data_IF_147282503642
#
_entry.id   IF_147282503642
#
_cell.length_a   1.000
_cell.length_b   1.000
_cell.length_c   1.000
_cell.angle_alpha   90.00
_cell.angle_beta   90.00
_cell.angle_gamma   90.00
#
_symmetry.space_group_name_H-M   'P 1'
#
loop_
_entity.id
_entity.type
_entity.pdbx_description
1 polymer ?
#
# COMPACT_ATOMS: atom_id res chain seq x y z
N UNK A 1 -22.81 -16.07 -1.32
CA UNK A 1 -21.81 -15.97 -1.28
C UNK A 1 -21.13 -16.22 -1.11
N UNK A 2 -20.55 -16.65 -1.47
CA UNK A 2 -19.99 -16.89 -0.97
C UNK A 2 -18.72 -17.44 -1.23
N UNK A 3 -18.20 -17.50 -2.49
CA UNK A 3 -17.33 -17.75 -2.19
C UNK A 3 -16.09 -16.94 -2.32
N UNK A 4 -16.33 -15.66 -2.37
CA UNK A 4 -15.37 -15.39 -1.10
C UNK A 4 -15.03 -15.44 -0.50
N UNK A 5 -16.04 -16.34 0.38
CA UNK A 5 -15.66 -17.07 1.80
C UNK A 5 -14.91 -17.56 1.54
N UNK A 6 -13.86 -18.28 0.82
CA UNK A 6 -13.23 -19.34 0.72
C UNK A 6 -11.19 -18.27 0.98
N UNK A 7 -11.33 -17.65 0.28
CA UNK A 7 -10.29 -16.60 0.19
C UNK A 7 -9.87 -15.54 1.76
N UNK A 8 -9.14 -15.81 2.32
CA UNK A 8 -8.77 -14.58 3.64
C UNK A 8 -8.60 -13.55 3.06
N UNK A 9 -9.21 -12.74 3.58
CA UNK A 9 -9.40 -10.92 3.44
C UNK A 9 -8.28 -10.62 3.98
N UNK A 10 -7.17 -9.69 3.19
CA UNK A 10 -6.54 -9.32 3.06
C UNK A 10 -5.73 -7.99 3.26
N UNK A 11 -4.85 -7.15 4.66
CA UNK A 11 -4.82 -5.73 4.61
C UNK A 11 -3.88 -5.52 3.28
N UNK A 12 -3.98 -4.45 2.62
CA UNK A 12 -3.28 -3.68 1.58
C UNK A 12 -2.97 -2.42 1.27
N UNK A 13 -2.25 -2.08 1.10
CA UNK A 13 -2.07 -0.67 0.58
C UNK A 13 -1.74 0.01 -0.95
N UNK A 14 -1.94 0.58 -1.02
CA UNK A 14 -1.81 1.50 -2.70
C UNK A 14 -1.54 2.61 -2.58
N UNK A 15 -0.22 3.40 -3.01
CA UNK A 15 -0.23 4.67 -3.03
C UNK A 15 -0.36 5.38 -4.06
N UNK A 16 -0.52 6.88 -4.48
CA UNK A 16 -0.82 7.61 -5.86
C UNK A 16 0.42 8.41 -5.64
N UNK A 17 1.45 8.43 -6.30
CA UNK A 17 2.61 9.23 -5.77
C UNK A 17 2.62 10.54 -7.68
N UNK A 18 2.15 11.76 -6.58
CA UNK A 18 1.47 12.28 -7.29
C UNK A 18 2.94 13.77 -7.87
N UNK A 19 3.44 13.82 -8.94
CA UNK A 19 3.78 15.23 -9.25
C UNK A 19 3.33 16.17 -10.30
N UNK A 20 4.12 17.69 -9.97
CA UNK A 20 3.58 18.39 -11.19
C UNK A 20 4.38 18.17 -12.86
N UNK A 21 3.07 18.28 -13.62
CA UNK A 21 3.53 18.28 -14.74
C UNK A 21 3.72 19.81 -15.89
N UNK A 22 4.36 19.30 -16.77
CA UNK A 22 4.05 20.49 -17.64
C UNK A 22 2.53 20.59 -18.73
N UNK A 23 1.68 19.48 -18.57
CA UNK A 23 0.66 19.33 -18.69
C UNK A 23 -0.82 19.02 -17.46
N UNK A 24 -0.20 19.29 -16.88
CA UNK A 24 -0.62 18.94 -14.88
C UNK A 24 -0.69 17.67 -14.65
N UNK A 25 -0.97 17.35 -13.38
CA UNK A 25 -0.73 16.19 -12.62
C UNK A 25 -0.44 15.05 -13.08
N UNK A 26 0.68 14.58 -12.79
CA UNK A 26 0.90 12.96 -12.93
C UNK A 26 1.44 12.20 -12.35
N UNK A 27 0.83 11.11 -12.13
CA UNK A 27 1.08 9.95 -11.26
C UNK A 27 2.17 8.89 -12.05
N UNK A 28 2.95 8.36 -10.91
CA UNK A 28 4.06 7.46 -11.31
C UNK A 28 3.03 5.89 -11.36
N UNK A 29 3.37 5.44 -11.97
CA UNK A 29 2.51 3.88 -12.54
C UNK A 29 4.45 3.31 -12.59
N UNK A 30 3.36 1.96 -12.54
CA UNK A 30 4.54 0.60 -12.23
C UNK A 30 3.56 -0.52 -13.12
N UNK A 31 4.69 -0.98 -14.02
CA UNK A 31 4.11 -2.30 -14.81
C UNK A 31 4.58 -3.69 -14.42
N UNK A 32 3.94 -4.19 -14.14
CA UNK A 32 3.94 -5.76 -13.39
C UNK A 32 4.37 -6.53 -14.75
N UNK A 33 5.39 -7.50 -14.22
CA UNK A 33 6.06 -7.84 -14.87
C UNK A 33 5.74 -9.05 -15.75
N UNK A 34 5.40 -9.85 -16.39
CA UNK A 34 4.80 -11.35 -16.87
C UNK A 34 5.45 -12.44 -15.61
N UNK A 35 4.36 -13.20 -15.78
CA UNK A 35 4.81 -14.09 -14.66
C UNK A 35 4.23 -13.83 -13.24
N UNK A 36 4.53 -12.74 -12.86
CA UNK A 36 3.31 -12.59 -11.92
C UNK A 36 2.33 -12.50 -11.48
N UNK A 37 2.46 -13.43 -10.00
CA UNK A 37 1.41 -13.99 -9.61
C UNK A 37 -0.05 -13.43 -9.59
N UNK A 38 -0.36 -12.58 -9.69
CA UNK A 38 -1.31 -10.84 -10.06
C UNK A 38 -0.95 -10.21 -10.57
N UNK A 39 -2.04 -10.00 -11.30
CA UNK A 39 -2.48 -8.52 -12.62
C UNK A 39 -0.87 -8.58 -13.16
N UNK A 40 -0.13 -9.90 -13.66
CA UNK A 40 0.38 -9.84 -14.77
C UNK A 40 0.53 -9.28 -15.63
N UNK A 41 1.46 -8.34 -16.21
CA UNK A 41 1.50 -7.59 -17.05
C UNK A 41 0.20 -6.20 -17.27
N UNK A 42 -0.13 -6.01 -16.00
CA UNK A 42 -0.90 -5.13 -15.62
C UNK A 42 0.03 -3.72 -15.32
N UNK A 43 -1.00 -2.39 -15.67
CA UNK A 43 -0.32 -1.36 -14.93
C UNK A 43 -1.26 -1.02 -13.46
N UNK A 44 -0.27 -0.87 -12.54
CA UNK A 44 -0.83 -0.63 -11.04
C UNK A 44 -0.04 0.67 -10.51
N UNK A 45 -0.52 1.05 -9.58
CA UNK A 45 -0.15 2.00 -8.75
C UNK A 45 0.89 1.27 -7.58
N UNK A 46 1.76 1.78 -7.04
CA UNK A 46 2.84 1.31 -6.00
C UNK A 46 2.22 0.82 -4.58
N UNK A 47 2.39 -0.60 -4.17
CA UNK A 47 1.67 -0.84 -3.04
C UNK A 47 1.87 -2.11 -2.82
N UNK A 48 0.92 -2.61 -2.28
CA UNK A 48 1.06 -4.27 -2.22
C UNK A 48 0.41 -4.94 -0.64
N UNK A 49 0.04 -5.98 -0.50
CA UNK A 49 -0.51 -6.83 0.73
C UNK A 49 0.25 -6.40 2.11
N UNK A 50 0.07 -5.82 2.90
CA UNK A 50 0.46 -5.85 4.54
C UNK A 50 1.30 -7.30 4.73
N UNK A 51 2.63 -7.09 5.07
CA UNK A 51 3.71 -8.41 5.25
C UNK A 51 3.77 -8.19 7.11
N UNK A 52 3.47 -9.38 7.57
CA UNK A 52 4.23 -9.37 9.07
C UNK A 52 5.01 -8.59 9.83
N UNK A 53 5.90 -8.24 8.42
CA UNK A 53 7.28 -7.85 9.15
C UNK A 53 7.36 -6.23 8.68
N UNK A 54 5.79 -5.62 7.91
CA UNK A 54 5.67 -4.26 8.08
C UNK A 54 5.52 -3.71 9.52
N UNK A 55 4.66 -4.33 10.22
CA UNK A 55 4.31 -3.89 11.72
C UNK A 55 5.78 -4.01 12.52
N UNK A 56 6.44 -4.27 12.21
CA UNK A 56 7.66 -4.76 13.38
C UNK A 56 8.84 -3.87 12.98
N UNK A 57 9.23 -3.49 11.62
CA UNK A 57 10.45 -2.94 10.93
C UNK A 57 10.88 -1.82 11.25
N UNK A 58 11.89 -1.46 11.57
CA UNK A 58 12.97 -0.73 12.31
C UNK A 58 13.06 0.08 10.98
N UNK A 59 12.24 1.71 11.02
CA UNK A 59 12.54 2.61 10.44
C UNK A 59 12.40 3.85 10.35
N UNK A 60 13.39 4.79 9.50
CA UNK A 60 13.39 6.69 10.22
C UNK A 60 11.85 6.63 9.70
N UNK A 61 10.89 6.91 10.29
CA UNK A 61 9.82 7.85 10.06
C UNK A 61 9.97 8.87 10.09
N UNK A 62 9.10 9.72 8.68
CA UNK A 62 9.10 11.11 8.91
C UNK A 62 7.78 11.32 8.60
N UNK A 63 6.99 12.99 9.16
CA UNK A 63 5.47 13.22 8.97
C UNK A 63 5.15 12.48 10.16
N UNK A 64 3.62 12.99 9.66
CA UNK A 64 2.96 12.32 11.08
C UNK A 64 2.99 10.94 11.37
N UNK A 65 3.05 11.04 12.84
CA UNK A 65 3.44 9.45 13.51
C UNK A 65 2.27 8.57 12.97
N UNK A 66 2.68 7.09 13.59
CA UNK A 66 1.85 6.49 13.29
C UNK A 66 0.48 6.23 13.96
N UNK A 67 0.46 7.17 15.05
CA UNK A 67 -1.00 7.48 15.35
C UNK A 67 -1.74 7.94 14.95
N UNK A 68 -1.48 9.01 13.84
CA UNK A 68 -2.34 9.82 13.23
C UNK A 68 -2.46 9.10 12.43
N UNK A 69 -2.35 8.77 11.29
CA UNK A 69 -2.09 8.06 10.04
C UNK A 69 -3.30 6.98 10.91
N UNK A 70 -3.33 6.37 12.19
CA UNK A 70 -4.20 5.33 12.60
C UNK A 70 -5.64 6.22 12.39
N UNK A 71 -5.27 7.17 12.96
CA UNK A 71 -7.39 8.39 12.97
C UNK A 71 -7.73 8.17 11.64
N UNK A 72 -6.49 8.92 10.82
CA UNK A 72 -6.92 9.40 9.37
C UNK A 72 -7.08 8.24 8.53
N UNK A 73 -7.10 6.51 9.16
CA UNK A 73 -6.87 5.31 8.45
C UNK A 73 -8.22 4.34 9.23
N UNK A 74 -9.04 4.67 10.07
CA UNK A 74 -9.17 4.18 11.13
C UNK A 74 -8.92 3.13 11.33
N UNK A 75 -7.85 2.82 11.65
CA UNK A 75 -7.01 1.85 11.88
C UNK A 75 -6.37 2.07 13.37
N UNK A 76 -6.02 0.71 13.84
CA UNK A 76 -4.82 0.72 15.38
C UNK A 76 -3.20 1.28 14.53
N UNK A 77 -2.58 1.58 16.05
CA UNK A 77 -1.43 2.09 15.53
C UNK A 77 -0.60 1.15 14.75
N UNK A 78 -0.56 -0.14 15.50
CA UNK A 78 0.58 -1.13 14.33
C UNK A 78 -0.17 -1.50 13.21
N UNK A 79 -1.94 -1.16 12.99
CA UNK A 79 -2.22 -2.03 11.57
C UNK A 79 -1.92 -0.13 10.57
N UNK A 80 -1.59 0.81 11.48
CA UNK A 80 -1.81 1.92 10.34
C UNK A 80 -0.21 2.09 9.75
N UNK A 81 0.55 1.52 10.93
CA UNK A 81 2.21 1.80 10.79
C UNK A 81 2.42 0.54 9.48
N UNK A 82 1.82 -0.55 9.55
CA UNK A 82 1.77 -2.12 8.54
C UNK A 82 1.97 -0.99 7.29
N UNK A 83 0.51 -0.49 7.11
CA UNK A 83 0.20 0.16 5.77
C UNK A 83 0.66 0.73 5.55
N UNK A 84 1.19 1.96 5.76
CA UNK A 84 2.29 2.86 5.53
C UNK A 84 3.81 2.04 4.84
N UNK A 85 4.03 1.11 5.77
CA UNK A 85 5.18 0.53 5.36
C UNK A 85 4.59 -0.24 4.00
N UNK A 86 4.10 -0.76 3.94
CA UNK A 86 2.95 -2.04 3.11
C UNK A 86 3.49 -0.99 1.28
N UNK A 87 2.33 0.11 1.90
CA UNK A 87 2.99 1.43 0.81
C UNK A 87 4.11 1.61 -0.11
N UNK A 88 4.75 1.55 0.56
CA UNK A 88 6.15 2.22 0.11
C UNK A 88 7.18 0.95 0.09
N UNK A 89 6.58 0.05 0.16
CA UNK A 89 7.85 -1.00 0.05
C UNK A 89 8.01 -1.48 -1.21
#
# INVERSE_FOLDING_TARGET
MTEAADAPVRDAATVVLLRDGAGGPEAYLLRRVRGMAFAAGMTVFPGGAVDRRDADAEIAWVGPPPADWGAALDADEPLARALVCAAVR
#
